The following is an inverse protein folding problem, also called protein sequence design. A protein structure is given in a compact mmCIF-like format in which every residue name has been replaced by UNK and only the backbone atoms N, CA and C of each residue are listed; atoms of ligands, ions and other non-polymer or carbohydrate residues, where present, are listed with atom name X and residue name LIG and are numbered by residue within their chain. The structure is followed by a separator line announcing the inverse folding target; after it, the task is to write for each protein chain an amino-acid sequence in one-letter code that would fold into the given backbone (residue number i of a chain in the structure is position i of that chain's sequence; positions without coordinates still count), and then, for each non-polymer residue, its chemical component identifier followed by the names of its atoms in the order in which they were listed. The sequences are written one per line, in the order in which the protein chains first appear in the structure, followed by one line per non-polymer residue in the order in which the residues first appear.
data_IF_386135391587
#
_entry.id   IF_386135391587
#
_cell.length_a   1.000
_cell.length_b   1.000
_cell.length_c   1.000
_cell.angle_alpha   90.00
_cell.angle_beta   90.00
_cell.angle_gamma   90.00
#
_symmetry.space_group_name_H-M   'P 1'
#
loop_
_entity.id
_entity.type
_entity.pdbx_description
1 polymer ?
#
# COMPACT_ATOMS: atom_id res chain seq x y z
N UNK A 1 -14.41 27.07 -10.12
CA UNK A 1 -13.99 25.83 -9.47
C UNK A 1 -15.32 25.04 -8.89
N UNK A 2 -15.91 24.07 -9.01
CA UNK A 2 -16.55 23.00 -8.42
C UNK A 2 -15.96 22.39 -7.19
N UNK A 3 -16.42 23.02 -6.00
CA UNK A 3 -16.53 22.35 -4.69
C UNK A 3 -16.97 21.03 -4.29
N UNK A 4 -16.76 20.04 -3.39
CA UNK A 4 -17.32 19.13 -3.24
C UNK A 4 -17.26 18.83 -1.63
N UNK A 5 -18.73 18.32 -1.02
CA UNK A 5 -18.76 18.07 0.30
C UNK A 5 -18.06 16.59 0.24
N UNK A 6 -17.03 16.57 0.73
CA UNK A 6 -16.39 15.12 1.62
C UNK A 6 -17.14 13.89 1.96
N UNK A 7 -18.46 14.08 2.78
CA UNK A 7 -19.30 13.61 3.16
C UNK A 7 -20.87 13.37 2.40
N UNK A 8 -21.18 14.10 1.77
CA UNK A 8 -22.43 14.15 1.48
C UNK A 8 -22.12 13.89 -0.50
N UNK A 9 -21.01 13.76 -0.88
CA UNK A 9 -20.09 13.77 -2.36
C UNK A 9 -21.45 14.71 -3.21
N UNK A 10 -21.98 15.85 -2.85
CA UNK A 10 -22.22 16.89 -3.12
C UNK A 10 -21.45 17.86 -3.65
N UNK A 11 -21.34 18.13 -5.83
CA UNK A 11 -20.56 19.45 -6.20
C UNK A 11 -21.83 20.46 -5.62
N UNK A 12 -20.84 21.44 -5.44
CA UNK A 12 -21.59 22.81 -5.04
C UNK A 12 -20.64 23.81 -6.11
N UNK A 13 -20.89 25.23 -6.03
CA UNK A 13 -20.51 26.03 -7.07
C UNK A 13 -19.10 26.92 -6.51
N UNK A 14 -19.32 26.96 -4.90
CA UNK A 14 -18.18 27.79 -3.97
C UNK A 14 -18.66 27.79 -2.73
N UNK A 15 -17.70 27.99 -2.13
CA UNK A 15 -17.28 28.21 -0.39
C UNK A 15 -18.43 28.43 0.26
N UNK A 16 -19.26 30.01 -0.27
CA UNK A 16 -20.46 29.88 0.55
C UNK A 16 -21.33 28.59 0.78
N UNK A 17 -21.87 27.93 -0.58
CA UNK A 17 -22.98 27.23 -0.72
C UNK A 17 -22.17 25.96 -0.26
N UNK A 18 -21.18 25.70 0.10
CA UNK A 18 -20.38 24.57 0.62
C UNK A 18 -20.60 24.92 2.16
N UNK A 19 -20.30 25.86 2.66
CA UNK A 19 -20.45 25.97 4.09
C UNK A 19 -21.92 26.06 4.40
N UNK A 20 -22.92 26.58 3.23
CA UNK A 20 -24.48 26.66 3.96
C UNK A 20 -24.81 25.07 4.16
N UNK A 21 -24.31 24.00 2.99
CA UNK A 21 -24.45 22.72 2.70
C UNK A 21 -23.80 21.90 4.16
N UNK A 22 -23.17 22.21 4.14
CA UNK A 22 -22.57 21.93 6.11
C UNK A 22 -23.56 21.62 7.21
N UNK A 23 -23.99 23.23 7.33
CA UNK A 23 -25.08 23.51 8.37
C UNK A 23 -26.25 22.83 7.80
N UNK A 24 -26.40 22.16 7.07
CA UNK A 24 -28.28 21.70 6.27
C UNK A 24 -28.06 20.10 6.85
N UNK A 25 -29.31 20.35 7.74
CA UNK A 25 -30.24 19.13 8.30
C UNK A 25 -29.40 17.39 7.32
N UNK A 26 -29.64 17.46 6.35
CA UNK A 26 -29.15 16.48 5.81
C UNK A 26 -27.77 15.98 6.03
N UNK A 27 -26.43 17.17 5.93
CA UNK A 27 -25.55 17.00 6.01
C UNK A 27 -24.86 16.40 7.33
N UNK A 28 -25.71 17.29 8.49
CA UNK A 28 -25.27 17.27 10.00
C UNK A 28 -26.18 15.59 10.46
N UNK A 29 -26.91 15.17 9.77
CA UNK A 29 -27.25 13.63 10.27
C UNK A 29 -26.41 12.79 10.07
N UNK A 30 -25.99 12.74 8.79
CA UNK A 30 -24.73 12.07 7.91
C UNK A 30 -23.49 12.48 8.85
N UNK A 31 -22.92 13.98 9.44
CA UNK A 31 -22.11 13.62 10.70
C UNK A 31 -22.42 12.59 11.59
N UNK A 32 -23.72 12.78 12.33
CA UNK A 32 -23.56 12.18 13.26
C UNK A 32 -23.49 10.30 13.16
N UNK A 33 -24.16 10.44 11.95
CA UNK A 33 -23.70 8.50 12.04
C UNK A 33 -22.42 8.87 11.79
N UNK A 34 -21.49 9.34 11.39
CA UNK A 34 -20.32 9.18 11.09
C UNK A 34 -19.48 9.31 12.48
N UNK A 35 -19.93 10.05 13.06
CA UNK A 35 -19.47 9.97 14.76
C UNK A 35 -19.98 9.06 15.16
N UNK A 36 -20.97 8.71 15.57
CA UNK A 36 -21.44 7.00 15.84
C UNK A 36 -20.71 6.42 15.70
N UNK A 37 -20.25 6.00 14.58
CA UNK A 37 -19.49 4.88 14.14
C UNK A 37 -18.05 5.10 14.57
N UNK A 38 -17.09 6.06 14.24
CA UNK A 38 -16.19 6.64 15.13
C UNK A 38 -15.92 6.40 16.35
N UNK A 39 -17.30 6.83 17.29
CA UNK A 39 -17.09 6.58 19.14
C UNK A 39 -17.57 5.03 18.76
N UNK A 40 -18.24 4.03 18.00
CA UNK A 40 -19.10 2.33 18.08
C UNK A 40 -17.43 2.10 17.77
N UNK A 41 -16.70 2.78 16.90
CA UNK A 41 -15.16 1.10 17.03
C UNK A 41 -13.93 1.75 18.04
N UNK A 42 -14.43 3.25 18.71
CA UNK A 42 -13.39 3.31 19.72
C UNK A 42 -13.67 2.30 20.91
N UNK A 43 -15.54 2.54 20.92
CA UNK A 43 -16.03 1.90 22.23
C UNK A 43 -15.91 0.05 21.82
N UNK A 44 -15.71 -0.32 21.24
CA UNK A 44 -15.45 -1.78 20.86
C UNK A 44 -13.76 -2.50 20.80
N UNK A 45 -14.16 -3.58 21.29
CA UNK A 45 -13.22 -4.46 21.35
C UNK A 45 -13.22 -6.19 20.05
N UNK A 46 -12.61 -6.23 19.63
CA UNK A 46 -12.60 -7.56 19.00
C UNK A 46 -11.99 -9.23 19.89
N UNK A 47 -12.93 -9.82 19.54
CA UNK A 47 -12.60 -11.39 20.54
C UNK A 47 -12.40 -12.51 19.51
N UNK A 48 -11.69 -13.18 19.74
CA UNK A 48 -11.53 -14.37 18.86
C UNK A 48 -10.97 -15.53 20.19
N UNK A 49 -11.08 -16.84 19.24
CA UNK A 49 -10.98 -18.07 19.72
C UNK A 49 -12.54 -18.28 20.61
N UNK A 50 -13.52 -17.96 20.24
CA UNK A 50 -14.97 -18.15 20.26
C UNK A 50 -15.20 -19.80 19.82
N UNK A 51 -16.22 -20.47 20.63
CA UNK A 51 -16.70 -21.30 19.90
C UNK A 51 -18.10 -21.55 19.72
N UNK A 52 -18.75 -22.43 18.44
CA UNK A 52 -19.90 -22.31 18.44
C UNK A 52 -21.19 -21.93 19.53
N UNK A 53 -20.61 -23.29 20.64
CA UNK A 53 -21.95 -22.87 21.71
C UNK A 53 -21.42 -21.29 22.56
N UNK A 54 -20.84 -20.68 22.11
CA UNK A 54 -20.59 -19.13 22.61
C UNK A 54 -21.62 -18.44 21.95
N UNK A 55 -22.54 -17.97 22.83
CA UNK A 55 -23.55 -16.99 22.44
C UNK A 55 -23.24 -15.44 23.07
N UNK A 56 -24.14 -14.41 22.19
CA UNK A 56 -23.99 -12.63 22.60
C UNK A 56 -23.80 -12.68 24.06
N UNK A 57 -25.15 -13.37 24.70
CA UNK A 57 -25.27 -13.53 26.25
C UNK A 57 -24.32 -13.84 27.32
N UNK A 58 -23.76 -15.06 26.60
CA UNK A 58 -22.54 -15.40 27.27
C UNK A 58 -20.99 -14.31 27.28
N UNK A 59 -20.95 -14.10 26.21
CA UNK A 59 -19.71 -12.84 25.83
C UNK A 59 -20.31 -11.77 26.56
N UNK A 60 -21.65 -10.89 26.97
CA UNK A 60 -22.02 -9.83 27.42
C UNK A 60 -21.77 -9.78 28.43
N UNK A 61 -22.38 -10.96 29.33
CA UNK A 61 -22.21 -11.53 30.96
C UNK A 61 -21.16 -11.65 31.35
N UNK A 62 -20.16 -12.06 30.72
CA UNK A 62 -18.34 -12.06 30.84
C UNK A 62 -17.77 -10.82 30.92
N UNK A 63 -18.27 -10.23 30.11
CA UNK A 63 -17.19 -8.51 29.53
C UNK A 63 -17.65 -7.63 30.41
N UNK A 64 -19.18 -7.95 30.75
CA UNK A 64 -19.85 -6.62 31.87
C UNK A 64 -18.65 -6.31 33.16
N UNK A 65 -17.90 -7.33 33.57
CA UNK A 65 -17.47 -6.90 34.31
C UNK A 65 -16.01 -5.76 34.21
N UNK A 66 -15.72 -5.36 32.70
CA UNK A 66 -14.60 -4.15 32.69
C UNK A 66 -15.93 -2.79 31.93
N UNK A 67 -17.13 -3.18 32.11
CA UNK A 67 -17.99 -2.02 32.02
C UNK A 67 -19.57 -2.37 31.37
N UNK A 68 -20.80 -1.44 31.19
CA UNK A 68 -21.93 -1.59 30.34
C UNK A 68 -21.60 -1.88 28.71
N UNK A 69 -21.75 -3.18 28.37
CA UNK A 69 -21.97 -3.27 27.46
C UNK A 69 -23.42 -2.88 26.55
N UNK A 70 -22.72 -1.69 25.62
CA UNK A 70 -24.20 -1.49 24.64
C UNK A 70 -24.49 -2.53 23.47
N UNK A 71 -23.77 -3.28 23.07
CA UNK A 71 -23.97 -4.19 22.20
C UNK A 71 -22.79 -5.25 22.01
N UNK A 72 -23.15 -6.13 21.33
CA UNK A 72 -22.01 -7.44 21.22
C UNK A 72 -22.41 -8.29 20.14
N UNK A 73 -21.53 -8.55 18.96
CA UNK A 73 -22.04 -9.30 17.79
C UNK A 73 -20.87 -10.64 17.55
N UNK A 74 -21.79 -11.37 16.67
CA UNK A 74 -20.92 -12.75 16.60
C UNK A 74 -20.94 -12.47 15.17
N UNK A 75 -20.18 -13.10 14.10
CA UNK A 75 -19.60 -13.19 12.74
C UNK A 75 -20.78 -14.59 13.02
N UNK A 76 -21.84 -14.57 11.97
CA UNK A 76 -22.67 -15.23 11.15
C UNK A 76 -22.57 -15.89 10.59
N UNK A 77 -21.40 -15.92 9.64
CA UNK A 77 -20.82 -16.66 8.67
C UNK A 77 -20.32 -18.00 9.07
N UNK A 78 -18.85 -17.73 9.82
CA UNK A 78 -17.91 -18.74 10.15
C UNK A 78 -17.70 -18.88 12.10
N UNK A 79 -18.58 -18.13 12.41
CA UNK A 79 -18.21 -18.13 14.60
C UNK A 79 -17.05 -18.03 14.30
N UNK A 80 -16.09 -17.02 13.85
CA UNK A 80 -14.54 -17.19 14.62
C UNK A 80 -13.90 -16.26 15.34
N UNK A 81 -15.00 -15.27 15.12
CA UNK A 81 -15.08 -14.10 16.03
C UNK A 81 -16.08 -13.18 16.48
N UNK A 82 -16.05 -12.44 17.60
CA UNK A 82 -16.97 -11.48 18.10
C UNK A 82 -16.18 -9.92 18.24
N UNK A 83 -17.08 -9.31 18.52
CA UNK A 83 -17.03 -7.80 18.71
C UNK A 83 -18.02 -7.57 19.62
N UNK A 84 -17.14 -6.82 20.81
CA UNK A 84 -17.99 -6.40 22.12
C UNK A 84 -17.82 -4.96 21.94
N UNK A 85 -18.89 -3.97 22.00
CA UNK A 85 -19.41 -2.34 22.10
C UNK A 85 -19.51 -2.36 23.54
N UNK A 86 -18.32 -1.86 24.34
CA UNK A 86 -18.96 -1.11 25.70
C UNK A 86 -19.97 0.45 25.34
N UNK A 87 -20.31 0.54 26.43
CA UNK A 87 -20.66 2.36 26.61
C UNK A 87 -19.75 3.50 26.48
N UNK A 88 -18.53 3.23 26.47
CA UNK A 88 -17.68 4.10 26.62
C UNK A 88 -16.03 3.52 26.38
N UNK A 89 -15.22 3.96 26.26
CA UNK A 89 -13.76 4.18 25.87
C UNK A 89 -12.92 3.37 26.90
N UNK A 90 -13.69 3.75 28.10
CA UNK A 90 -12.79 3.72 29.28
C UNK A 90 -12.94 2.16 29.00
N UNK A 91 -14.14 1.96 29.11
CA UNK A 91 -13.99 -0.08 29.32
C UNK A 91 -13.46 -0.80 28.41
N UNK A 92 -13.28 0.04 27.28
CA UNK A 92 -12.42 -0.82 26.11
C UNK A 92 -11.01 -0.53 26.67
N UNK A 93 -10.68 0.35 26.92
CA UNK A 93 -9.36 0.26 28.18
C UNK A 93 -9.25 -0.36 28.78
N UNK A 94 -9.96 -0.27 30.08
CA UNK A 94 -9.88 -1.16 30.94
C UNK A 94 -9.82 -3.01 30.52
N UNK A 95 -10.44 -3.27 30.10
CA UNK A 95 -10.59 -4.41 28.77
C UNK A 95 -9.03 -5.05 28.81
N UNK A 96 -8.64 -4.03 27.49
CA UNK A 96 -7.28 -4.57 27.03
C UNK A 96 -6.34 -4.81 27.80
N UNK A 97 -6.33 -3.47 28.87
CA UNK A 97 -5.06 -3.41 30.31
C UNK A 97 -4.75 -4.60 30.80
N UNK A 98 -6.09 -5.62 30.91
CA UNK A 98 -6.01 -6.50 31.98
C UNK A 98 -5.45 -7.80 31.69
N UNK A 99 -4.87 -7.32 29.99
CA UNK A 99 -3.64 -8.88 30.05
C UNK A 99 -4.37 -9.63 28.69
N UNK A 100 -4.04 -11.01 28.87
CA UNK A 100 -4.11 -12.37 27.84
C UNK A 100 -5.02 -13.51 28.49
N UNK A 101 -5.50 -13.11 29.75
CA UNK A 101 -5.99 -14.12 30.98
C UNK A 101 -7.65 -14.15 30.43
N UNK A 102 -7.81 -13.89 29.10
CA UNK A 102 -9.46 -14.33 29.29
C UNK A 102 -9.77 -15.84 29.33
N UNK A 103 -10.82 -16.11 30.55
CA UNK A 103 -11.07 -17.49 30.85
C UNK A 103 -12.71 -17.35 30.95
N UNK A 104 -13.58 -17.79 29.81
CA UNK A 104 -15.18 -18.08 30.39
C UNK A 104 -14.88 -19.30 31.57
N UNK A 105 -16.26 -19.87 31.82
CA UNK A 105 -17.04 -20.39 32.94
C UNK A 105 -16.34 -21.58 32.60
N UNK A 106 -16.99 -22.03 31.30
CA UNK A 106 -16.34 -23.68 30.51
C UNK A 106 -15.29 -23.86 30.51
N UNK A 107 -14.14 -22.90 31.12
CA UNK A 107 -13.09 -23.11 30.65
C UNK A 107 -11.77 -22.75 29.56
N UNK A 108 -12.66 -22.13 28.71
CA UNK A 108 -12.79 -21.65 26.95
C UNK A 108 -11.57 -20.39 27.77
N UNK A 109 -10.73 -20.05 26.77
CA UNK A 109 -9.60 -19.62 26.71
C UNK A 109 -9.63 -18.53 25.16
N UNK A 110 -10.36 -17.30 25.49
CA UNK A 110 -10.75 -15.96 24.83
C UNK A 110 -9.37 -15.05 24.03
N UNK A 111 -9.09 -14.33 23.27
CA UNK A 111 -8.07 -13.79 22.74
C UNK A 111 -8.84 -12.04 22.60
N UNK A 112 -8.61 -11.54 23.31
CA UNK A 112 -9.23 -9.96 23.12
C UNK A 112 -7.98 -9.12 22.55
N UNK A 113 -8.31 -8.11 21.46
CA UNK A 113 -7.55 -7.31 20.88
C UNK A 113 -8.35 -5.93 20.65
N UNK A 114 -7.83 -4.63 20.71
CA UNK A 114 -8.09 -3.54 20.16
C UNK A 114 -8.96 -3.91 18.38
N UNK A 115 -10.03 -3.53 18.38
CA UNK A 115 -10.78 -3.54 17.16
C UNK A 115 -10.59 -3.00 16.04
N UNK A 116 -10.04 -3.44 14.94
CA UNK A 116 -9.92 -2.33 13.69
C UNK A 116 -10.64 -1.61 13.24
N UNK A 117 -10.20 -0.79 13.01
CA UNK A 117 -11.27 0.69 12.55
C UNK A 117 -10.90 1.08 11.19
N UNK A 118 -12.24 0.84 10.76
CA UNK A 118 -12.79 0.99 9.39
C UNK A 118 -13.25 2.45 8.90
N UNK A 119 -13.19 2.56 7.76
CA UNK A 119 -13.29 3.96 7.16
C UNK A 119 -14.91 3.94 6.83
N UNK A 120 -15.16 5.63 7.45
CA UNK A 120 -16.82 5.58 6.91
C UNK A 120 -17.55 5.67 6.09
N UNK A 121 -18.19 5.17 5.04
CA UNK A 121 -18.80 5.08 4.10
C UNK A 121 -19.86 5.07 4.14
N UNK A 122 -20.46 6.51 3.26
CA UNK A 122 -21.79 6.62 3.40
C UNK A 122 -22.85 5.56 2.58
N UNK A 123 -24.08 5.54 2.67
CA UNK A 123 -24.47 4.56 1.44
C UNK A 123 -24.80 4.63 0.21
N UNK A 124 -24.67 6.32 -0.12
CA UNK A 124 -24.42 6.24 -1.74
C UNK A 124 -23.32 5.76 -2.38
N UNK A 125 -22.06 5.55 -1.30
CA UNK A 125 -20.47 5.20 -1.44
C UNK A 125 -20.83 3.80 -1.98
N UNK A 126 -21.27 3.31 -0.90
CA UNK A 126 -21.27 1.90 -1.38
C UNK A 126 -22.49 0.99 -2.47
N UNK A 127 -23.43 2.35 -2.58
CA UNK A 127 -24.13 1.69 -3.90
C UNK A 127 -23.02 1.79 -5.12
N UNK A 128 -22.70 2.41 -5.15
CA UNK A 128 -21.75 3.24 -6.00
C UNK A 128 -20.55 2.28 -6.89
N UNK A 129 -19.87 1.97 -5.21
CA UNK A 129 -18.99 0.61 -5.43
C UNK A 129 -19.34 -0.33 -5.26
N UNK A 130 -20.55 -1.00 -5.16
CA UNK A 130 -21.39 -2.36 -5.98
C UNK A 130 -21.83 -2.51 -6.86
N UNK A 131 -22.43 -1.25 -7.30
CA UNK A 131 -22.75 -1.76 -9.04
C UNK A 131 -21.28 -1.93 -9.93
N UNK A 132 -20.20 -1.13 -9.63
CA UNK A 132 -18.92 -1.30 -10.54
C UNK A 132 -18.37 -2.64 -9.85
N UNK A 133 -18.68 -3.52 -8.49
CA UNK A 133 -17.86 -4.53 -8.81
C UNK A 133 -19.08 -5.45 -9.33
N UNK A 134 -20.51 -5.39 -9.45
CA UNK A 134 -21.54 -6.50 -9.91
C UNK A 134 -21.02 -6.10 -11.73
N UNK A 135 -20.44 -5.39 -12.45
CA UNK A 135 -20.39 -5.45 -13.57
C UNK A 135 -19.47 -6.10 -13.86
N UNK A 136 -18.10 -6.16 -13.25
CA UNK A 136 -16.79 -6.57 -13.45
C UNK A 136 -17.00 -8.41 -13.33
N UNK A 137 -18.01 -8.58 -12.82
CA UNK A 137 -18.38 -10.30 -12.39
C UNK A 137 -18.78 -10.49 -13.56
N UNK A 138 -19.62 -10.54 -14.34
CA UNK A 138 -20.31 -10.83 -15.34
C UNK A 138 -19.25 -10.82 -16.53
N UNK A 139 -18.62 -10.46 -16.87
CA UNK A 139 -17.49 -10.34 -17.87
C UNK A 139 -15.95 -10.53 -17.62
N UNK A 140 -16.07 -11.26 -16.40
CA UNK A 140 -15.09 -11.75 -16.17
C UNK A 140 -15.22 -13.37 -15.92
N UNK A 141 -16.32 -13.69 -15.70
CA UNK A 141 -16.54 -15.09 -16.21
C UNK A 141 -16.86 -15.36 -17.47
N UNK A 142 -17.33 -14.37 -18.53
CA UNK A 142 -17.65 -14.66 -19.91
C UNK A 142 -15.79 -14.37 -20.54
N UNK A 143 -14.91 -13.68 -20.12
CA UNK A 143 -13.61 -14.14 -20.19
C UNK A 143 -12.56 -15.19 -20.25
N UNK A 144 -13.39 -15.21 -18.66
CA UNK A 144 -12.50 -16.82 -18.28
C UNK A 144 -13.13 -18.20 -19.46
N UNK A 145 -14.31 -17.99 -19.60
CA UNK A 145 -14.54 -18.94 -20.19
C UNK A 145 -14.45 -19.26 -21.66
N UNK A 146 -13.77 -17.96 -22.62
CA UNK A 146 -13.21 -17.34 -23.23
C UNK A 146 -11.65 -18.26 -23.98
N UNK A 147 -11.16 -17.84 -22.30
CA UNK A 147 -9.95 -17.99 -22.00
C UNK A 147 -9.76 -19.50 -22.22
N UNK A 148 -10.23 -20.55 -21.35
CA UNK A 148 -10.23 -21.81 -21.44
C UNK A 148 -10.35 -22.53 -22.89
N UNK A 149 -11.36 -22.13 -23.46
CA UNK A 149 -11.56 -22.99 -24.99
C UNK A 149 -10.58 -22.50 -25.87
N UNK A 150 -9.65 -21.11 -25.78
CA UNK A 150 -8.08 -20.75 -26.28
C UNK A 150 -7.18 -21.83 -26.04
N UNK A 151 -6.61 -21.79 -24.73
CA UNK A 151 -6.01 -22.82 -24.35
C UNK A 151 -6.08 -24.42 -24.57
N UNK A 152 -7.49 -24.85 -24.64
CA UNK A 152 -7.84 -26.15 -25.27
C UNK A 152 -7.12 -26.07 -27.04
N UNK A 153 -7.44 -25.63 -27.55
CA UNK A 153 -6.35 -24.88 -28.81
C UNK A 153 -5.32 -25.19 -28.86
N UNK A 154 -4.37 -25.15 -27.90
CA UNK A 154 -3.07 -25.18 -27.53
C UNK A 154 -2.31 -26.52 -27.60
N UNK A 155 -1.53 -26.64 -28.71
CA UNK A 155 -0.61 -27.94 -28.51
C UNK A 155 0.76 -28.34 -27.52
N UNK A 156 0.78 -27.76 -26.67
CA UNK A 156 1.77 -27.59 -25.55
C UNK A 156 1.63 -26.62 -24.63
N UNK A 157 1.99 -26.93 -23.53
CA UNK A 157 1.90 -26.28 -22.29
C UNK A 157 2.85 -24.96 -22.30
N UNK A 158 4.09 -24.80 -22.94
CA UNK A 158 5.00 -23.25 -23.21
C UNK A 158 3.54 -22.63 -24.40
N UNK A 159 2.83 -22.75 -25.37
CA UNK A 159 1.59 -22.00 -26.32
C UNK A 159 0.61 -22.01 -24.66
N UNK A 160 0.36 -22.91 -24.15
CA UNK A 160 -1.11 -22.14 -23.35
C UNK A 160 -0.01 -20.98 -21.91
N UNK A 161 1.28 -21.60 -21.79
CA UNK A 161 1.50 -20.16 -20.69
C UNK A 161 2.08 -19.14 -21.65
N UNK A 162 1.91 -18.80 -22.92
CA UNK A 162 2.01 -17.81 -23.78
C UNK A 162 0.94 -17.35 -23.70
N UNK A 163 -0.01 -17.83 -24.27
CA UNK A 163 -1.76 -17.46 -24.04
C UNK A 163 -2.16 -17.10 -22.57
N UNK A 164 -1.68 -17.54 -21.93
CA UNK A 164 -2.28 -17.20 -20.21
C UNK A 164 -1.61 -15.49 -20.31
N UNK A 165 -0.15 -15.53 -20.87
CA UNK A 165 0.68 -14.23 -20.67
C UNK A 165 -0.53 -13.39 -21.56
N UNK A 166 -0.44 -13.22 -23.08
CA UNK A 166 -0.92 -12.47 -23.82
C UNK A 166 -2.16 -11.91 -23.18
N UNK A 167 -2.91 -13.14 -23.07
CA UNK A 167 -4.83 -12.88 -22.59
C UNK A 167 -4.69 -11.91 -21.34
N UNK A 168 -3.80 -11.84 -20.07
CA UNK A 168 -3.89 -11.55 -18.87
C UNK A 168 -3.30 -10.04 -18.83
N UNK A 169 -2.42 -9.88 -19.45
CA UNK A 169 -1.35 -8.65 -19.71
C UNK A 169 -1.91 -7.83 -20.04
N UNK A 170 -2.14 -6.28 -19.41
CA UNK A 170 -1.94 -5.16 -19.64
C UNK A 170 -1.57 -4.91 -21.41
N UNK A 171 -2.62 -4.02 -21.91
CA UNK A 171 -2.35 -3.76 -23.44
C UNK A 171 -1.26 -2.31 -23.20
N UNK A 172 -0.86 -2.32 -24.89
CA UNK A 172 -0.31 -1.17 -24.42
C UNK A 172 -0.59 0.24 -24.66
N UNK A 173 -2.20 -0.03 -25.04
CA UNK A 173 -3.19 1.40 -25.36
C UNK A 173 -3.57 1.51 -23.66
N UNK A 174 -3.67 0.95 -22.69
CA UNK A 174 -4.01 1.00 -21.18
C UNK A 174 -2.85 1.40 -20.40
N UNK A 175 -1.53 0.68 -20.84
CA UNK A 175 -0.48 1.17 -20.17
C UNK A 175 -0.20 2.47 -20.79
N UNK A 176 0.03 3.16 -22.26
CA UNK A 176 0.39 3.96 -22.44
C UNK A 176 -0.76 5.18 -21.80
N UNK A 177 -1.56 4.85 -21.74
CA UNK A 177 -2.69 5.84 -20.95
C UNK A 177 -2.59 6.41 -19.29
N UNK A 178 -1.83 5.08 -18.86
CA UNK A 178 -1.77 5.22 -17.50
C UNK A 178 -0.28 5.77 -17.11
N UNK A 179 0.99 5.43 -18.01
CA UNK A 179 1.89 6.41 -17.90
C UNK A 179 1.54 7.58 -18.21
N UNK A 180 0.89 8.03 -19.31
CA UNK A 180 0.05 9.38 -19.33
C UNK A 180 -0.34 10.31 -17.78
N UNK A 181 -1.28 9.53 -17.45
CA UNK A 181 -1.56 9.97 -16.37
C UNK A 181 -0.52 10.21 -15.14
N UNK A 182 0.65 9.18 -14.83
CA UNK A 182 1.54 9.32 -14.05
C UNK A 182 2.34 10.36 -14.61
N UNK A 183 2.53 10.88 -15.43
CA UNK A 183 3.42 12.33 -15.89
C UNK A 183 2.70 13.42 -15.58
N UNK A 184 1.07 13.46 -15.50
CA UNK A 184 0.69 14.57 -15.35
C UNK A 184 0.65 14.74 -13.93
N UNK A 185 0.49 13.43 -13.12
CA UNK A 185 0.64 13.55 -11.51
C UNK A 185 1.99 14.24 -11.09
N UNK A 186 3.23 13.55 -12.07
CA UNK A 186 4.17 14.15 -11.79
C UNK A 186 4.26 15.57 -12.03
N UNK A 187 4.15 15.93 -12.70
CA UNK A 187 3.99 17.61 -13.52
C UNK A 187 3.22 18.37 -11.68
N UNK A 188 2.22 17.50 -11.62
CA UNK A 188 1.13 18.46 -10.15
C UNK A 188 2.20 18.14 -8.63
N UNK A 189 3.09 17.40 -8.66
CA UNK A 189 3.43 16.69 -7.27
C UNK A 189 4.81 18.07 -7.81
N UNK A 190 5.97 18.29 -8.44
CA UNK A 190 6.91 19.32 -8.92
C UNK A 190 6.49 20.71 -9.08
N UNK A 191 5.26 20.85 -8.94
CA UNK A 191 4.74 22.15 -9.07
C UNK A 191 4.58 22.61 -8.17
N UNK A 192 4.32 21.73 -6.76
CA UNK A 192 3.99 21.97 -5.37
C UNK A 192 5.40 21.93 -4.97
N UNK A 193 6.05 21.02 -4.96
CA UNK A 193 7.51 20.44 -4.57
C UNK A 193 8.46 20.25 -5.63
N UNK A 194 9.56 21.37 -5.40
CA UNK A 194 10.19 20.98 -6.47
C UNK A 194 11.19 20.01 -6.88
N UNK A 195 11.66 19.43 -5.64
CA UNK A 195 13.05 18.40 -5.19
C UNK A 195 12.32 16.79 -5.15
N UNK A 196 10.97 16.81 -5.44
CA UNK A 196 10.33 15.69 -5.08
C UNK A 196 10.59 14.56 -6.22
N UNK A 197 10.36 13.43 -5.92
CA UNK A 197 10.18 12.63 -7.57
C UNK A 197 8.99 11.19 -7.11
N UNK A 198 8.70 11.70 -8.14
CA UNK A 198 7.58 10.25 -7.78
C UNK A 198 8.10 9.12 -8.89
N UNK A 199 7.99 8.16 -8.38
CA UNK A 199 7.92 6.87 -8.84
C UNK A 199 6.93 5.71 -9.02
N UNK A 200 6.88 5.23 -10.14
CA UNK A 200 5.65 4.26 -10.35
C UNK A 200 6.63 2.37 -10.19
N UNK A 201 5.78 1.53 -9.37
CA UNK A 201 5.95 0.76 -8.37
C UNK A 201 5.09 -0.15 -8.70
N UNK A 202 5.43 -1.61 -8.35
CA UNK A 202 4.57 -2.94 -8.80
C UNK A 202 4.32 -3.09 -9.89
N UNK A 203 3.57 -3.37 -9.86
CA UNK A 203 2.86 -4.55 -11.02
C UNK A 203 3.09 -3.65 -12.83
N UNK A 204 2.94 -2.32 -12.59
CA UNK A 204 2.76 -1.29 -13.74
C UNK A 204 4.65 -1.10 -14.06
N UNK A 205 5.02 -1.02 -13.01
CA UNK A 205 6.30 -0.56 -13.52
C UNK A 205 7.33 -1.76 -13.36
N UNK A 206 6.99 -3.28 -13.13
CA UNK A 206 7.81 -4.48 -13.49
C UNK A 206 7.66 -5.26 -14.21
N UNK A 207 7.25 -4.87 -15.45
CA UNK A 207 6.18 -5.89 -16.35
C UNK A 207 5.72 -7.15 -16.43
N UNK A 208 4.54 -7.10 -15.20
CA UNK A 208 3.94 -8.11 -14.54
C UNK A 208 2.61 -7.29 -14.71
N UNK A 209 2.06 -6.12 -15.07
CA UNK A 209 0.79 -5.66 -15.09
C UNK A 209 -0.28 -6.21 -15.91
N UNK A 210 -1.30 -6.45 -15.13
CA UNK A 210 -2.92 -6.81 -15.81
C UNK A 210 -3.70 -5.78 -16.19
N UNK A 211 -4.64 -5.89 -16.98
CA UNK A 211 -6.07 -4.94 -16.56
C UNK A 211 -6.29 -4.44 -15.54
N UNK A 212 -6.50 -5.29 -14.85
CA UNK A 212 -7.14 -5.29 -13.48
C UNK A 212 -6.44 -4.22 -12.50
N UNK A 213 -5.01 -4.59 -12.59
CA UNK A 213 -3.95 -3.73 -11.89
C UNK A 213 -4.42 -2.79 -11.10
N UNK A 214 -3.64 -2.02 -10.06
CA UNK A 214 -3.68 -0.59 -9.55
C UNK A 214 -2.12 -0.14 -9.96
N UNK A 215 -2.35 0.97 -10.21
CA UNK A 215 -1.14 1.95 -10.26
C UNK A 215 -0.34 1.76 -8.96
N UNK A 216 0.40 1.89 -8.69
CA UNK A 216 0.98 1.92 -7.25
C UNK A 216 2.62 2.97 -7.33
N UNK A 217 2.40 4.18 -6.43
CA UNK A 217 3.11 5.22 -6.35
C UNK A 217 3.86 5.24 -5.62
N UNK A 218 5.21 5.71 -5.35
CA UNK A 218 5.82 6.58 -4.16
C UNK A 218 6.58 7.88 -4.70
N UNK A 219 6.02 8.92 -3.59
CA UNK A 219 6.74 10.13 -3.55
C UNK A 219 7.25 10.46 -2.57
N UNK A 220 9.06 10.49 -3.15
CA UNK A 220 10.16 10.94 -2.45
C UNK A 220 10.42 12.27 -2.15
N UNK A 221 10.36 12.72 -1.02
CA UNK A 221 10.57 13.61 -0.79
C UNK A 221 11.99 13.89 -0.63
N UNK A 222 13.21 12.88 0.00
CA UNK A 222 14.28 13.16 0.26
C UNK A 222 14.99 11.59 -0.22
N UNK A 223 15.93 11.94 -1.33
CA UNK A 223 16.91 10.90 -1.62
C UNK A 223 17.91 10.87 -0.26
N UNK A 224 17.26 9.76 0.36
CA UNK A 224 18.36 8.72 1.30
C UNK A 224 19.55 7.89 0.97
N UNK A 225 20.35 8.80 0.05
CA UNK A 225 21.75 7.96 0.24
C UNK A 225 22.69 8.31 1.30
N UNK A 226 22.50 7.17 1.72
CA UNK A 226 24.03 7.10 2.64
C UNK A 226 24.81 6.09 1.77
N UNK A 227 25.99 7.17 2.25
CA UNK A 227 27.70 6.99 1.33
C UNK A 227 27.76 5.72 2.43
N UNK A 228 28.10 4.74 1.68
CA UNK A 228 28.57 3.70 2.77
C UNK A 228 29.60 3.96 3.01
N UNK A 229 30.19 4.44 4.52
CA UNK A 229 31.47 4.89 5.01
C UNK A 229 32.42 4.01 4.89
N UNK A 230 33.62 4.00 4.20
CA UNK A 230 34.86 2.79 4.22
C UNK A 230 35.04 1.85 5.15
N UNK A 231 34.24 1.01 5.97
CA UNK A 231 35.12 0.19 6.49
C UNK A 231 36.60 -0.58 5.55
N UNK A 232 37.66 0.55 5.85
CA UNK A 232 38.73 -0.20 6.18
C UNK A 232 39.40 -0.67 7.13
N UNK A 233 39.24 -1.66 7.26
CA UNK A 233 40.20 -2.36 8.77
C UNK A 233 41.89 -1.78 8.98
N UNK A 234 41.95 -1.40 9.89
CA UNK A 234 43.41 -1.48 9.76
C UNK A 234 43.53 -1.67 11.66
N UNK A 235 43.53 -2.89 11.82
CA UNK A 235 44.27 -3.74 13.27
C UNK A 235 45.23 -2.27 13.90
N UNK A 236 45.10 -1.73 14.86
CA UNK A 236 46.67 -1.40 15.97
C UNK A 236 46.44 -1.17 17.01
N UNK A 237 46.85 -2.48 18.05
CA UNK A 237 46.86 -2.81 19.62
C UNK A 237 46.79 -1.66 20.60
N UNK A 238 46.55 -2.07 21.36
CA UNK A 238 46.83 -2.12 23.24
C UNK A 238 47.04 -0.51 23.95
N UNK A 239 46.01 -0.16 24.56
CA UNK A 239 46.13 0.07 26.60
C UNK A 239 44.70 0.88 27.03
N UNK A 240 45.37 0.17 28.36
CA UNK A 240 44.00 -0.15 29.37
C UNK A 240 43.67 0.98 30.03
N UNK A 241 42.19 0.81 30.42
CA UNK A 241 41.56 1.55 31.45
C UNK A 241 40.90 2.58 31.70
N UNK A 242 39.63 2.32 32.68
CA UNK A 242 39.22 3.62 33.09
C UNK A 242 37.88 5.08 32.90
N UNK A 243 36.55 4.55 32.71
CA UNK A 243 35.90 5.00 34.28
C UNK A 243 35.28 6.33 34.57
N UNK A 244 33.98 6.43 34.06
CA UNK A 244 33.43 7.27 34.75
C UNK A 244 32.74 8.19 33.40
N UNK A 245 31.19 8.12 33.73
CA UNK A 245 30.31 9.26 33.90
C UNK A 245 30.45 10.70 33.30
N UNK A 246 29.01 11.25 32.86
CA UNK A 246 28.39 12.18 32.80
C UNK A 246 28.84 13.50 31.91
N UNK A 247 27.73 14.23 30.94
CA UNK A 247 27.63 15.46 31.00
C UNK A 247 27.39 16.22 29.84
N UNK A 248 26.30 16.74 29.46
CA UNK A 248 25.72 18.04 28.62
C UNK A 248 27.21 18.95 28.59
N UNK A 249 27.24 19.65 26.93
CA UNK A 249 26.45 20.70 27.15
C UNK A 249 28.08 21.52 25.99
N UNK A 250 27.27 22.12 24.94
CA UNK A 250 27.63 23.70 24.35
C UNK A 250 29.56 24.00 24.14
N UNK A 251 29.37 24.14 22.99
CA UNK A 251 29.48 25.68 21.98
C UNK A 251 30.61 25.70 20.96
N UNK A 252 29.86 25.99 19.57
CA UNK A 252 30.42 27.37 19.22
C UNK A 252 31.60 26.71 18.46
N UNK A 253 32.12 27.39 17.37
CA UNK A 253 31.98 27.91 16.13
C UNK A 253 32.32 27.94 14.66
N UNK A 254 31.67 28.29 13.77
CA UNK A 254 32.12 28.70 12.30
C UNK A 254 32.88 28.01 11.21
N UNK A 255 32.48 28.48 10.12
CA UNK A 255 32.62 28.57 9.11
C UNK A 255 31.77 29.23 7.56
N UNK A 256 31.92 29.90 7.34
CA UNK A 256 31.39 30.41 5.81
C UNK A 256 32.00 30.30 4.68
N UNK A 257 31.18 30.20 3.71
CA UNK A 257 30.96 30.99 2.44
C UNK A 257 30.05 30.58 1.14
N UNK A 258 28.80 31.42 0.81
CA UNK A 258 28.92 32.23 -0.40
C UNK A 258 28.81 31.59 -1.51
N UNK A 259 27.57 31.87 -2.05
CA UNK A 259 26.97 32.20 -3.23
C UNK A 259 25.67 33.01 -3.20
N UNK A 260 26.12 34.67 -3.47
CA UNK A 260 25.08 35.49 -3.97
C UNK A 260 24.78 35.50 -5.40
N UNK A 261 23.53 35.45 -5.66
CA UNK A 261 23.21 36.05 -7.23
C UNK A 261 22.10 36.36 -7.29
N UNK A 262 21.64 38.20 -6.86
CA UNK A 262 20.91 38.83 -7.45
C UNK A 262 20.53 39.31 -8.51
N UNK A 263 19.39 39.22 -9.23
CA UNK A 263 18.72 40.15 -9.73
C UNK A 263 17.39 40.19 -9.59
N UNK A 264 17.33 41.75 -9.27
CA UNK A 264 16.15 42.37 -9.24
C UNK A 264 15.78 43.19 -10.39
N UNK A 265 13.72 42.46 -10.73
CA UNK A 265 13.23 43.60 -11.24
C UNK A 265 12.17 43.87 -11.20
N UNK A 266 11.63 45.26 -10.30
CA UNK A 266 10.17 45.08 -9.91
C UNK A 266 9.03 45.45 -11.04
N UNK A 267 7.76 44.80 -10.84
CA UNK A 267 6.18 45.58 -10.75
C UNK A 267 5.34 44.64 -9.77
N UNK A 268 4.66 45.42 -9.13
CA UNK A 268 3.29 45.28 -8.52
C UNK A 268 2.54 45.08 -9.25
N UNK A 269 1.15 44.13 -8.84
CA UNK A 269 0.61 43.59 -7.87
C UNK A 269 -1.16 43.14 -8.19
N UNK A 270 -0.80 41.90 -7.66
CA UNK A 270 -2.40 41.37 -7.02
C UNK A 270 -2.22 40.25 -6.01
N UNK A 271 -2.48 40.61 -4.94
CA UNK A 271 -2.36 40.13 -4.13
C UNK A 271 -3.56 38.97 -3.68
N UNK A 272 -3.16 37.51 -4.42
CA UNK A 272 -4.23 36.51 -4.05
C UNK A 272 -4.00 35.84 -2.33
N UNK A 273 -4.02 35.60 -1.37
CA UNK A 273 -3.33 35.38 -0.63
C UNK A 273 -3.84 33.23 -0.43
N UNK A 274 -2.50 33.38 -1.05
CA UNK A 274 -1.93 31.70 -1.06
C UNK A 274 -2.38 30.26 0.31
N UNK A 275 -2.89 29.67 0.17
CA UNK A 275 -2.86 28.54 1.42
C UNK A 275 -1.15 28.40 1.18
N UNK A 276 -0.61 28.33 2.83
CA UNK A 276 0.67 28.21 2.92
C UNK A 276 1.10 27.60 2.24
N UNK A 277 1.99 27.68 1.13
CA UNK A 277 2.51 26.45 0.49
C UNK A 277 3.51 25.72 1.25
N UNK A 278 3.62 24.39 2.10
CA UNK A 278 4.54 23.64 2.77
C UNK A 278 5.69 23.42 1.41
N UNK A 279 6.74 22.96 2.11
CA UNK A 279 7.93 22.75 1.24
C UNK A 279 8.18 21.10 1.47
N UNK A 280 8.76 20.31 0.70
CA UNK A 280 9.00 19.08 0.87
C UNK A 280 9.42 18.75 2.29
N UNK A 281 10.78 19.69 2.99
CA UNK A 281 11.20 19.60 4.31
C UNK A 281 9.82 19.76 5.39
N UNK A 282 9.29 20.62 4.91
CA UNK A 282 7.52 20.46 6.00
C UNK A 282 7.14 19.33 5.78
N UNK A 283 7.10 18.72 4.70
CA UNK A 283 6.32 17.28 4.90
C UNK A 283 7.18 16.40 5.50
N UNK A 284 8.17 16.39 5.47
CA UNK A 284 9.44 15.53 5.87
C UNK A 284 8.75 15.66 7.34
N UNK A 285 8.91 16.75 8.19
CA UNK A 285 8.87 17.04 9.50
C UNK A 285 7.24 16.48 9.85
N UNK A 286 6.39 16.29 9.07
CA UNK A 286 4.80 16.47 9.60
C UNK A 286 4.63 14.94 10.29
N UNK A 287 4.11 14.35 11.17
CA UNK A 287 3.33 13.22 11.38
C UNK A 287 3.05 12.38 9.97
N UNK A 288 3.17 11.17 10.04
CA UNK A 288 2.70 10.50 8.57
C UNK A 288 1.22 10.48 8.35
N UNK A 289 0.46 10.86 9.48
CA UNK A 289 -0.81 11.03 9.30
C UNK A 289 -1.29 12.16 8.60
N UNK A 290 -0.63 13.16 8.92
CA UNK A 290 -0.89 14.81 9.00
C UNK A 290 -0.11 15.10 7.06
N UNK A 291 0.67 14.60 6.85
CA UNK A 291 1.21 13.88 5.64
C UNK A 291 0.62 13.67 4.50
N UNK A 292 -0.06 12.47 4.40
CA UNK A 292 -0.69 12.22 3.77
C UNK A 292 -2.31 12.69 3.66
N UNK A 293 -2.76 13.25 4.79
CA UNK A 293 -3.83 14.40 5.41
C UNK A 293 -3.66 15.30 4.18
N UNK A 294 -2.31 15.55 4.11
CA UNK A 294 -2.18 17.33 2.80
C UNK A 294 -1.65 16.49 1.84
N UNK A 295 -1.68 15.62 1.30
CA UNK A 295 -1.45 14.45 0.83
C UNK A 295 -2.60 14.28 -0.69
N UNK A 296 -3.60 14.44 0.41
CA UNK A 296 -4.83 13.76 0.14
C UNK A 296 -5.57 15.04 -0.28
N UNK A 297 -5.80 16.09 0.35
CA UNK A 297 -6.19 17.90 0.20
C UNK A 297 -5.43 18.31 -0.82
N UNK A 298 -4.79 17.97 -1.52
CA UNK A 298 -3.62 18.29 -2.58
C UNK A 298 -4.07 17.50 -3.81
N UNK A 299 -4.58 16.17 -3.93
CA UNK A 299 -4.99 15.87 -4.74
C UNK A 299 -6.16 15.98 -5.05
N UNK A 300 -7.17 16.21 -3.77
CA UNK A 300 -8.80 16.90 -3.97
C UNK A 300 -9.21 18.00 -4.60
N UNK A 301 -7.72 18.99 -4.55
CA UNK A 301 -8.20 20.05 -5.69
C UNK A 301 -7.91 19.75 -7.46
N UNK A 302 -6.99 18.51 -7.54
CA UNK A 302 -7.21 17.89 -9.05
C UNK A 302 -8.62 17.42 -9.23
N UNK A 303 -10.26 17.36 -8.13
CA UNK A 303 -10.72 16.58 -8.89
C UNK A 303 -11.64 16.28 -9.74
N UNK A 304 -10.82 17.01 -10.87
CA UNK A 304 -11.49 16.92 -12.53
C UNK A 304 -10.89 15.50 -12.85
N UNK A 305 -9.53 15.31 -12.40
CA UNK A 305 -9.00 14.07 -13.22
C UNK A 305 -9.24 12.72 -12.07
N UNK A 306 -9.14 13.36 -10.61
CA UNK A 306 -9.33 12.46 -9.28
C UNK A 306 -10.60 12.37 -8.80
N UNK A 307 -11.00 11.08 -8.43
CA UNK A 307 -11.93 11.07 -7.14
C UNK A 307 -11.41 9.70 -6.59
N UNK A 308 -12.23 9.43 -5.25
CA UNK A 308 -12.30 8.58 -4.03
C UNK A 308 -11.09 8.36 -3.38
N UNK A 309 -10.42 9.72 -3.26
CA UNK A 309 -9.18 10.43 -2.40
C UNK A 309 -9.62 9.99 -0.92
N UNK A 310 -8.89 8.77 -0.84
CA UNK A 310 -8.90 8.86 0.60
C UNK A 310 -7.35 8.62 1.25
N UNK A 311 -7.36 8.73 2.81
CA UNK A 311 -5.88 7.71 3.02
C UNK A 311 -6.16 6.54 4.22
N UNK A 312 -5.41 5.77 3.88
CA UNK A 312 -5.12 4.52 4.58
C UNK A 312 -4.27 4.84 5.59
N UNK A 313 -4.09 5.15 7.00
CA UNK A 313 -3.23 5.53 7.68
C UNK A 313 -2.74 4.15 8.94
N UNK A 314 -3.41 3.10 9.02
CA UNK A 314 -3.16 2.07 9.79
C UNK A 314 -2.56 1.11 9.43
N UNK A 315 -2.64 1.10 8.12
CA UNK A 315 -1.78 -0.01 7.27
C UNK A 315 -0.44 -0.12 7.35
N UNK A 316 0.26 -1.10 7.43
CA UNK A 316 1.79 -1.59 7.62
C UNK A 316 2.59 -0.26 6.74
N UNK A 317 2.17 -0.21 5.48
CA UNK A 317 2.43 0.75 4.40
C UNK A 317 1.11 1.56 4.10
N UNK A 318 1.34 3.16 5.38
CA UNK A 318 0.67 4.19 4.89
C UNK A 318 0.40 4.66 3.40
N UNK A 319 -0.75 4.85 3.06
CA UNK A 319 -1.39 5.22 1.67
C UNK A 319 -2.13 6.12 1.36
N UNK A 320 -2.81 6.72 0.36
CA UNK A 320 -3.25 8.04 -0.03
C UNK A 320 -4.10 6.69 -1.21
N UNK A 321 -5.14 6.59 -1.32
CA UNK A 321 -6.10 5.55 -2.02
C UNK A 321 -6.84 6.54 -3.45
N UNK A 322 -6.90 6.72 -4.63
CA UNK A 322 -7.34 7.40 -5.35
C UNK A 322 -7.74 6.46 -6.33
N UNK A 323 -9.06 7.51 -7.34
CA UNK A 323 -9.28 6.49 -8.58
C UNK A 323 -8.88 7.69 -9.39
N UNK A 324 -8.58 7.36 -11.01
CA UNK A 324 -8.94 8.05 -11.59
C UNK A 324 -10.08 8.26 -12.84
N UNK A 325 -10.78 9.35 -12.67
CA UNK A 325 -12.30 9.77 -12.73
C UNK A 325 -13.00 9.06 -13.99
N UNK A 326 -12.07 9.23 -15.22
CA UNK A 326 -12.95 8.96 -15.97
C UNK A 326 -12.46 7.14 -16.52
N UNK A 327 -11.23 6.93 -16.49
CA UNK A 327 -10.88 5.64 -16.86
C UNK A 327 -10.93 4.45 -15.62
N UNK A 328 -11.50 4.91 -14.18
CA UNK A 328 -11.63 4.02 -13.42
C UNK A 328 -11.06 2.85 -12.50
N UNK A 329 -9.40 3.19 -12.99
CA UNK A 329 -8.45 2.28 -12.40
C UNK A 329 -7.81 3.17 -11.25
N UNK A 330 -7.64 2.43 -9.86
CA UNK A 330 -7.35 2.49 -8.80
C UNK A 330 -5.48 3.06 -8.89
N UNK A 331 -5.37 4.67 -7.83
CA UNK A 331 -3.98 4.71 -7.78
C UNK A 331 -3.40 4.48 -6.05
N UNK A 332 -2.95 3.79 -6.09
CA UNK A 332 -1.76 3.67 -4.27
C UNK A 332 -0.74 4.52 -3.73
N UNK A 333 -0.89 5.75 -3.78
CA UNK A 333 0.67 6.70 -3.16
C UNK A 333 0.75 6.56 -2.14
N UNK A 334 2.09 6.09 -1.57
CA UNK A 334 3.01 6.08 -1.11
C UNK A 334 4.16 6.76 -0.64
N UNK A 335 4.41 7.33 0.36
CA UNK A 335 5.41 8.57 0.48
C UNK A 335 7.24 7.71 1.65
N UNK A 336 8.16 7.84 0.73
CA UNK A 336 9.26 7.75 1.44
C UNK A 336 9.75 5.96 0.94
N UNK A 337 8.54 5.67 0.48
CA UNK A 337 8.56 3.59 -0.05
C UNK A 337 9.77 3.03 -0.32
N UNK A 338 11.05 3.32 -0.21
CA UNK A 338 12.34 3.41 -0.90
C UNK A 338 12.40 1.85 -1.15
N UNK A 339 12.01 1.26 -0.43
CA UNK A 339 11.92 -0.46 -0.27
C UNK A 339 11.31 -1.47 -1.95
N UNK A 340 9.88 0.12 -1.77
CA UNK A 340 8.89 -0.70 -2.86
C UNK A 340 9.95 0.17 -4.49
N UNK A 341 10.21 0.80 -4.60
CA UNK A 341 10.88 0.93 -5.55
C UNK A 341 12.18 0.06 -6.04
N UNK A 342 13.16 -0.59 -4.85
CA UNK A 342 14.43 -1.27 -5.21
C UNK A 342 13.71 -2.88 -5.45
N UNK A 343 12.54 -2.77 -4.65
CA UNK A 343 12.00 -4.25 -4.94
C UNK A 343 11.45 -4.63 -5.95
N UNK A 344 10.75 -3.18 -6.82
CA UNK A 344 10.45 -3.27 -8.01
C UNK A 344 11.15 -3.29 -9.31
N UNK A 345 12.93 -2.76 -9.25
CA UNK A 345 13.96 -2.96 -9.66
C UNK A 345 14.53 -4.48 -9.54
N UNK A 346 14.49 -5.31 -8.35
CA UNK A 346 14.60 -6.32 -8.50
C UNK A 346 13.47 -7.32 -8.93
N UNK A 347 12.53 -7.43 -9.24
CA UNK A 347 11.73 -8.40 -10.21
C UNK A 347 11.76 -8.07 -11.34
N UNK A 348 12.45 -6.74 -12.01
CA UNK A 348 12.72 -6.18 -13.25
C UNK A 348 13.80 -7.04 -13.70
N UNK A 349 14.54 -7.00 -12.72
CA UNK A 349 15.75 -7.82 -12.80
C UNK A 349 16.12 -9.49 -13.18
N UNK A 350 15.18 -10.09 -12.42
CA UNK A 350 14.91 -11.35 -12.54
C UNK A 350 13.89 -12.11 -13.91
N UNK A 351 13.20 -10.80 -14.14
CA UNK A 351 12.22 -11.13 -15.53
C UNK A 351 13.00 -11.18 -16.54
N UNK A 352 13.96 -9.89 -16.38
CA UNK A 352 15.18 -10.03 -17.64
C UNK A 352 16.12 -11.04 -18.06
N UNK A 353 16.65 -11.55 -16.40
CA UNK A 353 17.14 -12.48 -16.46
C UNK A 353 16.93 -14.20 -17.26
N UNK A 354 15.82 -14.16 -16.53
CA UNK A 354 14.76 -15.34 -17.15
C UNK A 354 13.18 -14.60 -17.03
N UNK A 355 12.81 -15.18 -19.03
CA UNK A 355 11.91 -14.36 -19.60
C UNK A 355 10.70 -15.24 -19.19
N UNK A 356 11.23 -16.37 -18.93
CA UNK A 356 10.16 -17.74 -18.88
C UNK A 356 9.57 -17.73 -17.05
N UNK A 357 10.04 -16.82 -15.70
CA UNK A 357 9.31 -16.15 -15.42
C UNK A 357 8.12 -16.03 -15.58
N UNK A 358 7.20 -14.95 -16.50
CA UNK A 358 6.63 -14.33 -16.56
C UNK A 358 5.47 -15.52 -16.67
N UNK A 359 6.09 -16.06 -18.19
CA UNK A 359 4.81 -17.25 -18.23
C UNK A 359 4.60 -18.18 -17.09
N UNK A 360 5.46 -18.83 -15.95
CA UNK A 360 5.22 -19.24 -14.92
C UNK A 360 4.13 -18.88 -13.92
N UNK A 361 4.55 -17.57 -13.77
CA UNK A 361 4.02 -16.57 -12.67
C UNK A 361 2.68 -16.32 -13.33
N UNK A 362 2.16 -16.18 -13.99
CA UNK A 362 1.19 -15.97 -14.80
C UNK A 362 0.27 -17.27 -14.66
N UNK A 363 0.64 -18.44 -15.05
CA UNK A 363 -0.28 -19.77 -15.14
C UNK A 363 -0.52 -20.11 -13.83
N UNK A 364 0.80 -19.74 -12.61
CA UNK A 364 0.37 -20.17 -11.45
C UNK A 364 -0.62 -19.19 -10.74
N UNK A 365 -0.60 -18.01 -11.47
CA UNK A 365 -2.03 -17.16 -10.75
C UNK A 365 -3.05 -17.72 -11.02
N UNK A 366 -3.41 -17.70 -12.42
CA UNK A 366 -4.59 -18.55 -12.99
C UNK A 366 -5.21 -19.45 -12.05
N UNK A 367 -3.98 -20.89 -11.99
CA UNK A 367 -4.25 -21.73 -10.90
C UNK A 367 -4.37 -21.35 -9.37
N UNK A 368 -3.87 -20.44 -8.89
CA UNK A 368 -4.49 -19.88 -7.68
C UNK A 368 -5.62 -18.97 -7.57
N UNK A 369 -6.02 -18.45 -8.61
CA UNK A 369 -7.23 -17.76 -8.64
C UNK A 369 -8.34 -18.80 -8.87
N UNK A 370 -8.65 -19.88 -9.26
CA UNK A 370 -8.95 -20.90 -9.66
C UNK A 370 -9.39 -21.70 -8.28
N UNK A 371 -8.46 -21.53 -7.34
CA UNK A 371 -8.68 -22.61 -6.22
C UNK A 371 -8.83 -21.39 -4.66
N UNK A 372 -9.12 -19.91 -5.32
CA UNK A 372 -9.94 -19.05 -4.29
C UNK A 372 -8.75 -18.34 -3.19
N UNK A 373 -7.06 -19.16 -4.30
CA UNK A 373 -6.45 -19.04 -2.94
C UNK A 373 -5.27 -17.31 -3.37
N UNK A 374 -5.94 -16.79 -4.19
CA UNK A 374 -5.06 -15.73 -4.45
C UNK A 374 -5.86 -14.58 -4.38
N UNK A 375 -5.51 -13.13 -3.96
CA UNK A 375 -6.25 -12.08 -3.41
C UNK A 375 -6.40 -11.83 -2.20
N UNK A 376 -7.07 -10.44 -2.19
CA UNK A 376 -7.22 -9.70 -0.68
C UNK A 376 -7.80 -10.68 -0.18
N UNK A 377 -7.63 -10.76 1.55
CA UNK A 377 -8.47 -11.77 2.30
C UNK A 377 -7.87 -13.38 2.19
N UNK A 378 -6.87 -13.49 0.94
CA UNK A 378 -6.23 -14.84 0.80
C UNK A 378 -5.25 -15.49 1.01
N UNK A 379 -4.57 -16.63 1.04
CA UNK A 379 -3.21 -16.23 1.80
C UNK A 379 -2.20 -15.71 1.19
N UNK A 380 -2.34 -15.98 -0.57
CA UNK A 380 -1.48 -15.89 -1.67
C UNK A 380 -1.53 -14.20 -1.92
N UNK A 381 -0.59 -13.20 -2.62
CA UNK A 381 -0.76 -12.24 -3.08
C UNK A 381 0.06 -12.46 -4.62
N UNK A 382 0.11 -12.10 -5.75
CA UNK A 382 1.05 -12.06 -6.54
C UNK A 382 2.78 -12.01 -6.26
N UNK A 383 2.99 -10.79 -5.42
CA UNK A 383 4.30 -11.01 -4.89
C UNK A 383 5.02 -11.69 -3.85
N UNK A 384 4.27 -12.55 -3.51
CA UNK A 384 4.45 -14.15 -2.25
C UNK A 384 4.43 -15.27 -3.88
N UNK A 385 3.92 -15.25 -4.63
CA UNK A 385 4.19 -16.25 -5.74
C UNK A 385 5.15 -16.22 -6.67
N UNK A 386 5.33 -14.75 -6.40
CA UNK A 386 6.49 -14.14 -7.81
C UNK A 386 7.97 -14.81 -7.32
N UNK A 387 8.10 -14.48 -5.49
CA UNK A 387 9.11 -14.88 -4.80
C UNK A 387 8.88 -16.57 -4.91
N UNK A 388 8.00 -17.13 -4.68
CA UNK A 388 7.80 -18.61 -4.25
C UNK A 388 8.76 -19.34 -5.69
N UNK A 389 8.31 -19.07 -6.63
CA UNK A 389 8.44 -19.10 -7.92
C UNK A 389 10.79 -18.68 -8.17
N UNK A 390 10.92 -17.49 -7.81
CA UNK A 390 12.08 -17.63 -7.53
C UNK A 390 13.15 -17.91 -6.75
N UNK A 391 12.76 -18.64 -5.63
CA UNK A 391 13.55 -19.55 -4.31
C UNK A 391 13.10 -20.92 -5.14
N UNK A 392 12.45 -20.96 -5.66
CA UNK A 392 12.35 -22.68 -6.25
C UNK A 392 13.20 -22.80 -7.42
N UNK A 393 13.32 -22.27 -8.60
CA UNK A 393 14.36 -22.16 -9.51
C UNK A 393 16.01 -21.95 -8.85
N UNK A 394 15.87 -20.69 -7.68
CA UNK A 394 17.34 -20.44 -7.10
C UNK A 394 18.00 -22.07 -6.57
N UNK A 395 16.76 -23.17 -5.59
CA UNK A 395 17.05 -24.40 -5.34
C UNK A 395 17.33 -25.21 -6.19
N UNK A 396 16.60 -25.34 -7.52
CA UNK A 396 16.30 -26.38 -8.39
C UNK A 396 17.56 -26.14 -9.47
N UNK A 397 18.71 -26.63 -9.68
CA UNK A 397 20.51 -26.29 -10.71
C UNK A 397 20.77 -25.17 -10.34
N UNK A 398 20.62 -24.13 -9.21
CA UNK A 398 20.84 -23.10 -9.06
C UNK A 398 20.24 -22.14 -10.41
N UNK A 399 19.75 -21.93 -11.00
CA UNK A 399 19.01 -21.40 -12.46
C UNK A 399 18.98 -20.45 -12.52
N UNK A 400 18.73 -19.62 -11.38
CA UNK A 400 18.43 -18.40 -10.92
C UNK A 400 19.91 -17.77 -9.74
N UNK A 401 20.79 -16.82 -9.66
CA UNK A 401 20.74 -16.34 -8.96
C UNK A 401 20.83 -15.48 -7.77
N UNK A 402 20.91 -15.73 -6.18
CA UNK A 402 20.76 -15.99 -5.27
C UNK A 402 20.77 -14.21 -4.86
N UNK A 403 20.07 -13.17 -4.65
CA UNK A 403 20.04 -12.05 -3.94
C UNK A 403 21.41 -11.49 -3.70
N UNK A 404 22.02 -12.60 -2.60
CA UNK A 404 23.78 -11.71 -2.20
C UNK A 404 24.53 -11.64 -3.21
N UNK A 405 24.19 -12.78 -3.99
CA UNK A 405 25.68 -12.58 -5.42
C UNK A 405 24.99 -11.08 -6.59
N UNK A 406 23.84 -10.88 -6.36
CA UNK A 406 23.20 -9.75 -6.81
C UNK A 406 23.94 -8.40 -6.41
N UNK A 407 23.95 -8.30 -5.31
CA UNK A 407 24.75 -7.21 -4.52
C UNK A 407 25.88 -6.75 -4.60
N UNK A 408 26.47 -8.16 -4.42
CA UNK A 408 28.16 -8.59 -4.64
C UNK A 408 28.49 -7.92 -5.90
N UNK A 409 27.92 -8.19 -6.68
CA UNK A 409 27.81 -7.63 -8.61
C UNK A 409 27.58 -6.38 -8.94
N UNK A 410 26.73 -5.69 -8.29
CA UNK A 410 25.83 -4.24 -8.43
C UNK A 410 27.34 -3.34 -8.14
N UNK A 411 27.17 -2.58 -9.43
CA UNK A 411 28.10 -1.72 -10.20
C UNK A 411 27.75 -0.24 -9.13
N UNK A 412 26.42 -0.08 -9.01
CA UNK A 412 25.90 0.97 -7.94
C UNK A 412 25.43 0.70 -6.38
N UNK A 413 25.87 0.85 -5.66
CA UNK A 413 25.36 0.87 -4.14
C UNK A 413 24.49 1.71 -3.98
N UNK A 414 22.66 0.77 -3.57
CA UNK A 414 21.96 1.24 -2.60
C UNK A 414 21.75 0.62 -1.36
N UNK A 415 21.22 1.87 -0.40
CA UNK A 415 21.45 1.37 1.04
C UNK A 415 19.92 2.25 1.74
N UNK A 416 18.70 1.36 2.16
CA UNK A 416 17.78 2.16 2.31
C UNK A 416 17.58 1.40 4.19
N UNK A 417 17.95 2.60 4.87
CA UNK A 417 18.27 1.82 6.06
C UNK A 417 19.51 0.90 6.30
N UNK A 418 18.48 -0.28 7.10
CA UNK A 418 19.33 -1.50 7.27
C UNK A 418 19.60 -2.55 6.11
N UNK A 419 18.84 -2.21 5.19
CA UNK A 419 18.66 -2.52 4.28
C UNK A 419 19.62 -2.94 2.50
N UNK A 420 20.41 -3.59 2.65
CA UNK A 420 21.42 -3.48 1.15
C UNK A 420 20.59 -3.68 0.14
N UNK A 421 20.09 -2.59 -0.96
CA UNK A 421 19.06 -2.71 -2.16
C UNK A 421 20.07 -2.98 -3.25
N UNK A 422 21.26 -2.90 -3.64
CA UNK A 422 21.59 -2.80 -4.92
C UNK A 422 21.79 -4.08 -5.20
N UNK A 423 21.20 -3.73 -6.80
CA UNK A 423 21.34 -4.49 -7.05
C UNK A 423 21.99 -4.21 -9.12
N UNK A 424 22.19 -4.94 -9.55
CA UNK A 424 22.99 -4.92 -11.15
C UNK A 424 22.32 -4.09 -12.10
N UNK A 425 22.89 -3.30 -12.97
CA UNK A 425 21.76 -2.63 -13.96
C UNK A 425 21.41 -4.30 -15.49
N UNK A 426 20.12 -4.04 -15.91
CA UNK A 426 19.58 -4.83 -16.73
C UNK A 426 20.90 -5.41 -17.67
N UNK A 427 21.34 -4.26 -17.92
CA UNK A 427 22.51 -3.95 -19.23
C UNK A 427 23.49 -4.89 -19.34
N UNK A 428 23.57 -4.94 -18.09
CA UNK A 428 24.65 -5.85 -17.16
C UNK A 428 24.93 -7.63 -17.13
N UNK A 429 23.45 -8.11 -17.10
CA UNK A 429 23.32 -8.97 -17.24
C UNK A 429 24.18 -10.03 -19.20
N UNK A 430 24.64 -10.67 -18.45
CA UNK A 430 25.49 -11.66 -19.11
C UNK A 430 24.57 -12.98 -19.36
N UNK A 431 23.66 -13.18 -20.73
CA UNK A 431 22.61 -13.85 -21.26
C UNK A 431 23.47 -15.26 -20.92
N UNK A 432 23.05 -16.19 -20.15
CA UNK A 432 23.34 -17.28 -20.40
C UNK A 432 22.07 -17.92 -20.71
N UNK A 433 21.48 -18.15 -21.78
CA UNK A 433 20.74 -18.43 -22.59
C UNK A 433 20.53 -20.27 -22.40
N UNK A 434 19.62 -21.09 -20.93
CA UNK A 434 19.71 -22.16 -20.74
C UNK A 434 18.52 -22.34 -21.83
N UNK A 435 18.50 -23.46 -22.50
CA UNK A 435 17.38 -24.25 -23.01
C UNK A 435 16.66 -25.08 -22.56
N UNK A 436 16.00 -24.73 -20.96
CA UNK A 436 15.34 -25.23 -20.74
C UNK A 436 13.97 -25.27 -20.42
N UNK A 437 13.20 -26.29 -20.95
CA UNK A 437 11.78 -26.45 -21.41
C UNK A 437 10.64 -26.47 -20.39
N UNK A 438 9.83 -25.55 -20.09
CA UNK A 438 8.79 -24.94 -19.28
C UNK A 438 8.21 -26.16 -18.73
N UNK A 439 7.63 -27.27 -19.57
CA UNK A 439 6.54 -28.73 -19.25
C UNK A 439 7.17 -29.64 -18.09
N UNK A 440 8.85 -29.61 -17.89
CA UNK A 440 9.56 -29.73 -16.42
C UNK A 440 9.46 -28.91 -15.65
N UNK A 441 9.84 -27.45 -15.18
CA UNK A 441 9.52 -26.86 -14.55
C UNK A 441 8.13 -26.55 -13.52
N UNK A 442 7.33 -26.96 -14.84
CA UNK A 442 5.71 -26.96 -14.37
C UNK A 442 5.61 -28.04 -13.19
N UNK A 443 6.05 -28.94 -13.57
CA UNK A 443 5.64 -30.19 -13.07
C UNK A 443 6.31 -30.59 -11.71
N UNK A 444 7.66 -29.81 -11.70
CA UNK A 444 8.52 -30.13 -10.44
C UNK A 444 7.87 -28.92 -9.75
N UNK A 445 7.20 -27.45 -9.81
CA UNK A 445 6.94 -26.42 -8.82
C UNK A 445 5.49 -26.74 -8.56
N UNK A 446 4.23 -27.04 -9.36
CA UNK A 446 3.07 -27.08 -8.74
C UNK A 446 3.32 -29.03 -8.18
#
# INVERSE_FOLDING_TARGET
MVLRCDLCRIEVPDERVLADHTKGKRHQALLNVRERFETSQNASIYVSRIKPEHDENILKTYFSRFGQIKNAFIDKEKHLYAIIEFDNIDSTNRCLEHGDDYKLDDGSRLKVKQRNHHEFKSKRMLVSEHEFLNFNKEKEIEQHALMVQNLNNKSTIDEQAASIVEQEKITDEVFNMREGFFKELEIIFLKHFPEVKLCLTGSMANGLATHLSDMDLVLILNETYIEPQNLSSSNNSGESMNIDDNSCSNDIDMNQNKFKRNTSDESSNLTLSSPSTYSADDLIQMSVTDRLDYIRRLLRSYAAYVCHVQRISQARCPVVRFCHKQQKFFCELSVNNHLAVANTDLVRYFLAFEPKLRSLLYTIRLWLKQKDLLGKGHPFNTYTVFWMIVCALQLDNQQLPNVQNLVEHATRKRQYGPWNCSVPEIKEIKRNISNISLGKEYVEII
#
